data_IF_726745953905
#
_entry.id   IF_726745953905
#
_cell.length_a   1.000
_cell.length_b   1.000
_cell.length_c   1.000
_cell.angle_alpha   90.00
_cell.angle_beta   90.00
_cell.angle_gamma   90.00
#
_symmetry.space_group_name_H-M   'P 1'
#
loop_
_entity.id
_entity.type
_entity.pdbx_description
1 polymer ?
#
# COMPACT_ATOMS: atom_id res chain seq x y z
N UNK A 1 -8.90 -19.83 14.50
CA UNK A 1 -7.89 -19.31 12.96
C UNK A 1 -8.02 -19.97 11.87
N UNK A 2 -8.26 -19.60 11.02
CA UNK A 2 -8.27 -20.99 9.49
C UNK A 2 -6.86 -21.19 9.30
N UNK A 3 -6.98 -22.04 9.06
CA UNK A 3 -5.05 -22.42 8.59
C UNK A 3 -4.93 -22.01 7.65
N UNK A 4 -3.49 -21.38 8.00
CA UNK A 4 -2.80 -20.70 6.61
C UNK A 4 -2.75 -20.86 5.36
N UNK A 5 -2.70 -22.55 5.54
CA UNK A 5 -3.11 -23.65 4.58
C UNK A 5 -4.59 -23.80 3.92
N UNK A 6 -5.35 -23.41 4.53
CA UNK A 6 -7.06 -23.08 4.06
C UNK A 6 -7.20 -21.65 3.40
N UNK A 7 -6.25 -20.38 3.91
CA UNK A 7 -6.68 -19.12 3.13
C UNK A 7 -5.47 -19.08 1.68
N UNK A 8 -4.33 -20.05 1.56
CA UNK A 8 -3.49 -20.03 0.36
C UNK A 8 -4.63 -21.11 -0.27
N UNK A 9 -5.47 -21.98 0.11
CA UNK A 9 -6.52 -23.17 -0.89
C UNK A 9 -7.68 -22.08 -1.69
N UNK A 10 -7.94 -20.94 -0.88
CA UNK A 10 -9.09 -20.26 -1.10
C UNK A 10 -8.66 -18.96 -2.30
N UNK A 11 -7.29 -18.53 -1.49
CA UNK A 11 -6.95 -17.21 -2.16
C UNK A 11 -6.03 -17.54 -3.72
N UNK A 12 -5.00 -18.81 -3.31
CA UNK A 12 -4.11 -18.91 -4.83
C UNK A 12 -4.75 -19.60 -5.81
N UNK A 13 -5.99 -19.88 -6.25
CA UNK A 13 -6.51 -19.45 -7.68
C UNK A 13 -6.67 -18.53 -8.24
N UNK A 14 -7.42 -17.43 -7.29
CA UNK A 14 -7.92 -15.65 -7.68
C UNK A 14 -6.57 -15.19 -8.07
N UNK A 15 -4.96 -15.68 -7.71
CA UNK A 15 -3.70 -14.77 -7.56
C UNK A 15 -3.37 -15.81 -9.44
N UNK A 16 -4.35 -16.34 -9.69
CA UNK A 16 -3.16 -17.26 -11.25
C UNK A 16 -3.54 -16.20 -12.29
N UNK A 17 -4.23 -14.93 -12.45
CA UNK A 17 -4.27 -14.57 -13.47
C UNK A 17 -3.15 -13.02 -13.27
N UNK A 18 -3.15 -12.67 -12.14
CA UNK A 18 -1.95 -11.69 -11.53
C UNK A 18 -0.72 -12.81 -11.98
N UNK A 19 -0.26 -13.77 -11.39
CA UNK A 19 1.12 -14.39 -11.65
C UNK A 19 1.74 -14.83 -13.15
N UNK A 20 0.27 -15.19 -13.84
CA UNK A 20 0.45 -15.13 -15.53
C UNK A 20 0.71 -13.83 -16.05
N UNK A 21 -0.09 -12.61 -15.92
CA UNK A 21 0.38 -11.29 -16.35
C UNK A 21 1.62 -10.93 -16.09
N UNK A 22 2.52 -11.30 -14.49
CA UNK A 22 3.11 -10.57 -14.56
C UNK A 22 4.88 -11.73 -15.23
N UNK A 23 4.32 -13.22 -15.58
CA UNK A 23 5.24 -13.66 -16.46
C UNK A 23 5.25 -13.21 -17.74
N UNK A 24 3.99 -12.89 -18.16
CA UNK A 24 3.64 -11.96 -19.67
C UNK A 24 4.54 -10.52 -19.64
N UNK A 25 4.37 -9.76 -18.74
CA UNK A 25 5.25 -8.89 -18.50
C UNK A 25 6.85 -8.87 -18.56
N UNK A 26 7.05 -9.83 -18.23
CA UNK A 26 9.23 -10.12 -17.86
C UNK A 26 9.09 -10.98 -19.09
N UNK A 27 8.29 -11.83 -19.61
CA UNK A 27 8.86 -13.00 -20.58
C UNK A 27 9.13 -11.21 -22.09
N UNK A 28 7.84 -10.71 -22.23
CA UNK A 28 7.74 -9.44 -23.15
C UNK A 28 8.50 -8.76 -23.22
N UNK A 29 9.31 -8.38 -21.95
CA UNK A 29 10.31 -7.72 -21.47
C UNK A 29 10.11 -6.01 -22.63
N UNK A 30 8.90 -5.13 -22.57
CA UNK A 30 9.56 -4.37 -23.52
C UNK A 30 10.72 -3.24 -23.24
N UNK A 31 11.05 -3.12 -23.97
CA UNK A 31 11.94 -1.70 -23.37
C UNK A 31 11.57 -0.61 -23.03
N UNK A 32 11.57 0.21 -22.29
CA UNK A 32 11.07 1.39 -21.88
C UNK A 32 11.10 2.94 -22.67
N UNK A 33 12.61 2.57 -23.63
CA UNK A 33 13.00 3.49 -24.99
C UNK A 33 11.55 3.80 -25.62
N UNK A 34 11.03 2.43 -25.41
CA UNK A 34 10.01 1.81 -27.15
C UNK A 34 8.47 2.07 -26.67
N UNK A 35 8.03 3.49 -26.44
CA UNK A 35 6.84 3.62 -25.91
C UNK A 35 5.76 3.06 -26.81
N UNK A 36 4.53 2.17 -26.35
CA UNK A 36 3.77 1.73 -27.21
C UNK A 36 2.75 1.79 -26.37
N UNK A 37 1.36 1.81 -27.09
CA UNK A 37 -0.33 1.35 -26.53
C UNK A 37 -0.01 -0.08 -26.40
N UNK A 38 0.88 -1.02 -26.75
CA UNK A 38 0.71 -2.26 -26.73
C UNK A 38 1.87 -2.25 -24.87
N UNK A 39 2.48 -1.83 -25.11
CA UNK A 39 3.48 -1.80 -24.06
C UNK A 39 2.99 -1.85 -22.11
N UNK A 40 2.27 -0.13 -22.73
CA UNK A 40 0.81 0.26 -21.67
C UNK A 40 -0.03 -0.99 -20.96
N UNK A 41 -0.76 -1.49 -22.56
CA UNK A 41 -1.58 -2.63 -21.86
C UNK A 41 -0.78 -3.80 -20.94
N UNK A 42 0.63 -4.28 -21.34
CA UNK A 42 0.87 -5.22 -21.14
C UNK A 42 1.23 -4.54 -19.47
N UNK A 43 1.95 -3.55 -19.13
CA UNK A 43 2.35 -2.80 -18.28
C UNK A 43 1.57 -2.78 -17.09
N UNK A 44 0.19 -2.63 -17.61
CA UNK A 44 -1.15 -2.42 -16.66
C UNK A 44 -1.88 -3.76 -16.17
N UNK A 45 -1.26 -4.60 -17.06
CA UNK A 45 -2.39 -6.00 -16.52
C UNK A 45 -2.05 -7.01 -15.55
N UNK A 46 -1.12 -6.95 -15.05
CA UNK A 46 -0.68 -6.97 -13.41
C UNK A 46 -1.92 -6.29 -12.73
N UNK A 47 -1.76 -5.15 -12.44
CA UNK A 47 -2.44 -4.12 -11.70
C UNK A 47 -3.86 -4.36 -12.18
N UNK A 48 -4.81 -4.73 -13.44
CA UNK A 48 -5.94 -4.95 -13.47
C UNK A 48 -6.28 -6.32 -13.12
N UNK A 49 -5.08 -7.46 -12.83
CA UNK A 49 -5.76 -8.63 -12.02
C UNK A 49 -6.12 -8.52 -10.68
N UNK A 50 -5.51 -7.38 -10.19
CA UNK A 50 -5.12 -7.24 -8.60
C UNK A 50 -6.31 -6.96 -8.28
N UNK A 51 -6.83 -5.61 -9.18
CA UNK A 51 -8.25 -5.25 -9.25
C UNK A 51 -9.78 -6.09 -9.44
N UNK A 52 -9.38 -6.94 -10.12
CA UNK A 52 -10.23 -8.10 -10.19
C UNK A 52 -10.48 -9.08 -9.01
N UNK A 53 -8.80 -9.52 -8.39
CA UNK A 53 -8.85 -10.08 -7.41
C UNK A 53 -9.88 -9.43 -6.15
N UNK A 54 -8.99 -8.63 -5.69
CA UNK A 54 -10.03 -7.77 -4.61
C UNK A 54 -11.35 -7.41 -5.00
N UNK A 55 -11.60 -7.26 -6.03
CA UNK A 55 -13.68 -7.51 -6.57
C UNK A 55 -13.80 -8.73 -5.77
N UNK A 56 -12.78 -10.02 -6.28
CA UNK A 56 -13.67 -11.22 -6.29
C UNK A 56 -13.61 -11.63 -4.71
N UNK A 57 -13.00 -10.96 -3.93
CA UNK A 57 -13.33 -10.75 -2.52
C UNK A 57 -13.85 -10.06 -1.67
N UNK A 58 -15.14 -9.98 -2.36
CA UNK A 58 -16.34 -9.27 -2.17
C UNK A 58 -16.39 -7.60 -1.78
N UNK A 59 -17.25 -7.15 -2.70
CA UNK A 59 -17.60 -5.51 -1.74
C UNK A 59 -19.26 -5.27 -1.85
N UNK A 60 -19.45 -4.30 -0.60
CA UNK A 60 -20.51 -3.56 -0.70
C UNK A 60 -20.24 -2.57 0.07
N UNK A 61 -21.41 -1.49 0.35
CA UNK A 61 -21.49 -0.26 0.68
C UNK A 61 -21.47 -0.17 1.89
N UNK A 62 -21.55 -1.51 2.71
CA UNK A 62 -21.28 -1.56 4.17
C UNK A 62 -20.11 -0.82 4.56
N UNK A 63 -19.86 -0.43 5.70
CA UNK A 63 -18.19 -0.30 6.46
C UNK A 63 -17.75 -1.12 6.22
N UNK A 64 -17.78 -2.55 7.07
CA UNK A 64 -16.82 -3.42 6.96
C UNK A 64 -16.24 -3.61 5.54
N UNK A 65 -16.26 -3.35 4.31
CA UNK A 65 -15.88 -3.43 3.37
C UNK A 65 -15.27 -1.89 2.78
N UNK A 66 -15.08 -0.64 3.63
CA UNK A 66 -14.31 0.67 3.63
C UNK A 66 -12.80 0.15 3.18
N UNK A 67 -12.73 -0.60 3.99
CA UNK A 67 -11.24 -1.06 3.58
C UNK A 67 -11.08 -1.38 2.36
N UNK A 68 -11.13 -2.63 2.02
CA UNK A 68 -11.23 -3.22 0.16
C UNK A 68 -11.62 -1.96 -0.67
N UNK A 69 -12.30 -1.56 -0.43
CA UNK A 69 -12.71 -0.39 -1.35
C UNK A 69 -11.71 0.51 -1.14
N UNK A 70 -11.11 1.42 -0.31
CA UNK A 70 -10.15 1.98 -0.58
C UNK A 70 -8.78 1.38 -1.30
N UNK A 71 -8.42 0.18 -1.17
CA UNK A 71 -7.57 -0.60 -1.64
C UNK A 71 -7.63 -0.57 -3.36
N UNK A 72 -8.63 -1.00 -3.39
CA UNK A 72 -9.16 -1.17 -4.72
C UNK A 72 -9.60 0.16 -5.84
N UNK A 73 -10.04 1.40 -4.63
CA UNK A 73 -9.69 2.75 -5.88
C UNK A 73 -8.03 3.59 -5.72
N UNK A 74 -6.76 2.94 -5.08
CA UNK A 74 -5.80 2.56 -4.74
C UNK A 74 -5.13 2.07 -6.07
N UNK A 75 -5.77 0.79 -6.10
CA UNK A 75 -4.85 0.44 -7.55
C UNK A 75 -6.08 0.68 -8.40
N UNK A 76 -6.85 0.90 -8.88
CA UNK A 76 -7.29 2.06 -9.92
C UNK A 76 -6.58 3.03 -10.37
N UNK A 77 -6.13 3.80 -9.47
CA UNK A 77 -5.08 5.21 -9.65
C UNK A 77 -3.62 4.40 -9.65
N UNK A 78 -3.33 3.74 -9.38
CA UNK A 78 -1.94 2.78 -9.47
C UNK A 78 -1.73 2.02 -10.99
N UNK A 79 -2.97 1.93 -11.72
CA UNK A 79 -3.08 1.35 -13.23
C UNK A 79 -3.09 2.48 -13.94
N UNK A 80 -3.79 3.58 -13.47
CA UNK A 80 -3.95 4.71 -14.16
C UNK A 80 -2.08 5.45 -14.46
N UNK A 81 -1.26 5.69 -13.35
CA UNK A 81 -0.23 5.94 -12.78
C UNK A 81 0.83 5.34 -13.96
N UNK A 82 0.91 3.57 -14.07
CA UNK A 82 1.32 2.53 -14.90
C UNK A 82 1.34 3.04 -16.60
N UNK A 83 0.00 3.35 -16.61
CA UNK A 83 -0.74 3.70 -18.13
C UNK A 83 0.31 4.59 -18.05
N UNK A 84 -0.05 5.73 -17.73
CA UNK A 84 0.86 7.53 -17.78
C UNK A 84 2.80 7.14 -17.65
N UNK A 85 2.98 6.62 -17.06
CA UNK A 85 4.43 6.08 -17.15
C UNK A 85 5.12 5.20 -18.01
N UNK A 86 4.24 5.09 -18.94
CA UNK A 86 5.11 4.50 -20.37
C UNK A 86 5.36 5.67 -21.44
N UNK A 87 5.21 6.66 -21.07
CA UNK A 87 5.36 8.04 -22.15
C UNK A 87 6.14 8.56 -21.22
N UNK A 88 7.03 9.33 -21.32
CA UNK A 88 8.04 10.28 -20.60
C UNK A 88 7.19 11.57 -20.44
N UNK A 89 6.72 12.16 -21.39
CA UNK A 89 6.14 13.30 -21.78
C UNK A 89 5.12 13.74 -20.20
N UNK A 90 4.77 11.95 -20.09
CA UNK A 90 3.65 11.73 -18.93
C UNK A 90 3.76 11.67 -17.49
N UNK A 91 5.37 11.71 -17.44
CA UNK A 91 5.69 11.37 -16.11
C UNK A 91 5.09 12.13 -14.61
N UNK A 92 4.99 13.52 -15.31
CA UNK A 92 4.33 14.38 -13.83
C UNK A 92 2.79 13.64 -13.64
N UNK A 93 2.05 13.46 -14.88
CA UNK A 93 0.52 13.13 -14.20
C UNK A 93 0.79 11.43 -13.92
N UNK A 94 1.61 10.58 -14.47
CA UNK A 94 1.67 9.51 -13.39
C UNK A 94 2.20 9.25 -12.39
N UNK A 95 3.30 10.04 -11.60
CA UNK A 95 3.32 10.71 -10.50
C UNK A 95 1.79 11.32 -9.71
N UNK A 96 1.30 12.06 -10.21
CA UNK A 96 0.40 12.40 -9.62
C UNK A 96 -0.77 11.37 -9.16
N UNK A 97 -1.29 10.70 -10.35
CA UNK A 97 -2.02 10.01 -9.86
C UNK A 97 -1.58 8.46 -9.20
N UNK A 98 -0.28 8.07 -9.20
CA UNK A 98 0.44 7.54 -7.75
C UNK A 98 0.74 8.37 -6.51
N UNK A 99 0.41 9.50 -7.01
CA UNK A 99 0.86 10.48 -5.28
C UNK A 99 -1.20 10.17 -4.80
N UNK A 100 -2.14 10.27 -5.57
CA UNK A 100 -3.31 9.88 -5.41
C UNK A 100 -3.67 8.75 -4.60
N UNK A 101 -3.29 7.58 -5.62
CA UNK A 101 -2.85 6.15 -4.60
C UNK A 101 -2.17 5.91 -2.86
N UNK A 102 -1.62 6.30 -3.34
CA UNK A 102 -0.57 6.57 -1.93
C UNK A 102 -1.42 7.00 -0.63
N UNK A 103 -2.28 8.56 -1.23
CA UNK A 103 -3.25 9.16 -0.04
C UNK A 103 -4.55 8.05 0.24
N UNK A 104 -4.79 7.15 -0.94
CA UNK A 104 -5.78 6.60 -0.45
C UNK A 104 -5.65 5.44 0.36
N UNK A 105 -3.72 4.78 -0.34
CA UNK A 105 -3.65 3.84 0.91
C UNK A 105 -3.49 4.33 2.27
N UNK A 106 -2.52 4.98 2.59
CA UNK A 106 -2.37 6.02 3.84
C UNK A 106 -3.87 6.19 4.45
N UNK A 107 -4.90 6.36 3.57
CA UNK A 107 -6.09 6.27 4.61
C UNK A 107 -6.96 5.49 5.01
N UNK A 108 -6.18 4.11 4.28
CA UNK A 108 -6.81 2.46 4.46
C UNK A 108 -6.64 2.21 5.60
N UNK A 109 -4.69 2.33 5.55
CA UNK A 109 -3.76 1.63 6.56
C UNK A 109 -4.52 2.52 8.04
N UNK A 110 -4.75 3.56 8.10
CA UNK A 110 -5.28 4.63 9.11
C UNK A 110 -3.94 5.27 10.35
N UNK A 111 -4.96 5.87 11.00
CA UNK A 111 -3.44 6.56 11.72
C UNK A 111 -3.53 6.40 13.39
N UNK A 112 -3.81 4.97 13.46
CA UNK A 112 -3.76 4.16 15.01
C UNK A 112 -3.34 2.65 14.74
N UNK A 113 -2.24 2.60 15.52
CA UNK A 113 -1.65 2.98 16.63
C UNK A 113 -0.86 4.22 15.70
N UNK A 114 -0.36 5.50 16.52
CA UNK A 114 0.48 6.39 15.48
C UNK A 114 1.68 5.82 15.53
N UNK A 115 2.34 5.81 16.36
CA UNK A 115 3.88 5.68 16.80
C UNK A 115 5.05 6.71 15.93
N UNK A 116 5.12 7.49 16.63
CA UNK A 116 5.64 8.65 15.99
C UNK A 116 6.98 8.84 15.81
N UNK A 117 7.67 8.28 16.36
CA UNK A 117 9.41 7.80 16.77
C UNK A 117 9.36 7.28 15.17
N UNK A 118 8.96 5.93 14.72
CA UNK A 118 8.85 5.27 13.34
C UNK A 118 8.88 6.61 12.61
N UNK A 119 7.54 7.21 12.56
CA UNK A 119 7.28 7.92 11.52
C UNK A 119 8.90 8.83 11.12
N UNK A 120 9.41 9.33 12.60
CA UNK A 120 10.31 10.60 12.44
C UNK A 120 11.50 10.06 11.88
N UNK A 121 11.93 8.58 12.17
CA UNK A 121 12.87 8.01 11.57
C UNK A 121 12.85 7.70 10.24
N UNK A 122 11.61 7.19 10.12
CA UNK A 122 11.43 7.26 8.06
C UNK A 122 11.42 8.77 7.71
N UNK A 123 10.83 9.44 7.74
CA UNK A 123 11.05 10.99 7.30
C UNK A 123 12.62 11.39 7.46
N UNK A 124 13.13 10.98 8.36
CA UNK A 124 14.45 11.34 8.30
C UNK A 124 15.30 10.89 7.27
N UNK A 125 15.22 9.51 7.04
CA UNK A 125 15.82 8.93 6.08
C UNK A 125 15.44 8.92 4.15
N UNK A 126 13.83 9.41 4.04
CA UNK A 126 13.08 10.40 3.26
C UNK A 126 14.02 11.80 2.92
N UNK A 127 14.49 12.32 3.89
CA UNK A 127 14.94 13.64 3.82
C UNK A 127 16.47 13.51 3.28
N UNK A 128 17.41 12.18 3.64
CA UNK A 128 18.67 11.87 3.15
C UNK A 128 18.52 11.35 1.61
N UNK A 129 17.29 10.91 1.32
CA UNK A 129 17.50 10.14 -0.10
C UNK A 129 17.14 11.76 -0.84
N UNK A 130 16.04 12.29 -0.68
CA UNK A 130 15.66 13.54 -1.17
C UNK A 130 16.80 15.18 -1.09
N UNK A 131 18.03 14.84 -0.21
CA UNK A 131 19.29 15.61 -0.40
C UNK A 131 20.11 15.21 -1.42
N UNK A 132 20.14 13.70 -1.48
CA UNK A 132 20.72 13.55 -2.99
C UNK A 132 20.40 13.72 -3.62
N UNK A 133 19.20 13.51 -4.77
CA UNK A 133 17.97 13.83 -5.52
C UNK A 133 18.08 15.46 -6.03
N UNK A 134 17.79 15.97 -4.67
CA UNK A 134 17.77 17.66 -5.45
C UNK A 134 18.77 18.37 -5.61
N UNK A 135 19.73 17.70 -6.06
CA UNK A 135 20.67 18.28 -7.67
C UNK A 135 20.26 18.30 -8.77
N UNK A 136 19.23 17.16 -9.08
CA UNK A 136 19.39 16.38 -10.54
C UNK A 136 17.79 16.84 -10.54
N UNK A 137 16.75 17.48 -9.62
CA UNK A 137 15.93 17.91 -9.51
C UNK A 137 15.31 19.32 -10.61
N UNK A 138 14.55 19.51 -11.06
CA UNK A 138 14.99 20.99 -11.98
C UNK A 138 13.03 21.00 -12.07
N UNK A 139 12.80 22.41 -12.52
CA UNK A 139 11.23 22.91 -12.77
C UNK A 139 10.50 22.55 -11.69
N UNK A 140 9.28 21.63 -12.28
CA UNK A 140 8.10 21.94 -11.33
C UNK A 140 8.45 19.99 -10.45
N UNK A 141 9.79 19.67 -10.54
CA UNK A 141 9.85 18.69 -10.12
C UNK A 141 10.54 18.68 -8.74
N UNK A 142 11.22 20.08 -8.92
CA UNK A 142 12.02 19.99 -7.97
C UNK A 142 11.19 20.33 -6.40
N UNK A 143 9.75 20.51 -6.80
CA UNK A 143 8.67 20.63 -5.41
C UNK A 143 7.74 19.73 -5.47
N UNK A 144 7.58 19.22 -6.87
CA UNK A 144 6.63 17.68 -6.99
C UNK A 144 7.15 16.40 -6.52
N UNK A 145 8.46 16.05 -6.15
CA UNK A 145 9.12 15.17 -6.24
C UNK A 145 9.45 14.97 -4.04
N UNK A 146 9.77 16.37 -3.99
CA UNK A 146 9.57 16.32 -2.12
C UNK A 146 8.42 15.95 -1.51
N UNK A 147 7.24 16.23 -2.17
CA UNK A 147 5.81 16.78 -1.73
C UNK A 147 5.48 14.69 -2.31
N UNK A 148 5.54 14.36 -3.32
CA UNK A 148 5.17 13.01 -3.57
C UNK A 148 5.97 12.24 -2.59
N UNK A 149 7.45 12.23 -2.31
CA UNK A 149 8.24 11.80 -1.18
C UNK A 149 7.65 11.51 0.24
N UNK A 150 7.36 12.55 0.82
CA UNK A 150 6.50 13.12 1.76
C UNK A 150 4.98 12.07 2.24
N UNK A 151 4.20 12.26 1.06
CA UNK A 151 3.20 11.29 0.83
C UNK A 151 3.56 9.61 0.58
N UNK A 152 4.55 9.52 0.18
CA UNK A 152 5.39 8.02 0.08
C UNK A 152 5.66 7.53 1.59
N UNK A 153 6.60 8.12 2.20
CA UNK A 153 7.19 8.12 3.47
C UNK A 153 5.83 7.49 4.52
N UNK A 154 4.40 8.59 4.44
CA UNK A 154 3.68 8.62 5.11
C UNK A 154 2.92 7.06 4.76
N UNK A 155 2.96 6.94 3.54
CA UNK A 155 2.02 5.25 3.63
C UNK A 155 3.09 4.27 4.36
N UNK A 156 4.39 4.44 3.93
CA UNK A 156 4.99 3.68 4.31
C UNK A 156 4.76 2.90 6.43
N UNK A 157 5.38 4.37 6.94
CA UNK A 157 5.67 4.48 7.90
C UNK A 157 3.72 4.37 8.37
N UNK A 158 2.84 4.22 7.78
CA UNK A 158 1.36 3.85 8.14
C UNK A 158 0.83 2.38 7.95
N UNK A 159 1.79 1.55 7.09
CA UNK A 159 1.98 0.21 6.35
C UNK A 159 2.65 -0.42 7.57
N UNK A 160 3.81 0.35 7.97
CA UNK A 160 4.71 -0.63 9.06
C UNK A 160 4.03 -0.10 10.50
N UNK A 161 3.46 0.84 11.18
CA UNK A 161 2.85 0.97 12.52
C UNK A 161 1.72 0.11 12.53
N UNK A 162 0.90 -0.34 11.31
CA UNK A 162 -0.33 -0.95 11.94
C UNK A 162 0.31 -2.33 12.74
N UNK A 163 1.34 -3.06 12.18
CA UNK A 163 1.86 -4.20 12.73
C UNK A 163 2.45 -3.90 13.63
N UNK A 164 1.61 -4.05 14.63
CA UNK A 164 2.03 -4.54 16.11
C UNK A 164 2.38 -5.78 16.32
N UNK A 165 3.72 -5.93 16.40
CA UNK A 165 4.67 -7.20 16.07
C UNK A 165 4.73 -7.86 18.31
N UNK A 166 4.29 -7.01 18.83
CA UNK A 166 4.09 -7.26 20.33
C UNK A 166 3.25 -7.28 20.97
N UNK A 167 2.18 -7.09 20.11
CA UNK A 167 0.35 -7.35 20.35
C UNK A 167 0.00 -8.60 19.94
N UNK A 168 -0.97 -9.46 20.51
CA UNK A 168 -1.77 -11.10 20.56
C UNK A 168 -2.50 -10.64 18.81
N UNK A 169 -2.33 -9.31 18.01
CA UNK A 169 -3.30 -9.30 17.24
C UNK A 169 -2.35 -8.97 15.73
N UNK A 170 -0.86 -9.04 15.68
CA UNK A 170 -0.59 -9.41 14.45
C UNK A 170 -1.08 -10.63 13.36
N UNK A 171 -1.24 -10.36 12.25
CA UNK A 171 -2.42 -11.02 10.97
C UNK A 171 -1.17 -10.94 9.52
N UNK A 172 -1.24 -11.87 9.12
CA UNK A 172 -0.57 -12.15 7.85
C UNK A 172 -1.36 -11.09 6.82
N UNK A 173 -1.99 -10.65 6.65
CA UNK A 173 -2.64 -9.69 5.94
C UNK A 173 -1.86 -8.52 6.28
N UNK A 174 -2.01 -7.56 7.67
CA UNK A 174 -1.06 -6.78 7.76
C UNK A 174 0.22 -6.93 7.64
N UNK A 175 1.07 -8.63 7.71
CA UNK A 175 2.18 -8.16 7.47
C UNK A 175 2.20 -7.91 5.56
N UNK A 176 1.04 -8.33 4.93
CA UNK A 176 1.33 -8.12 3.55
C UNK A 176 1.05 -6.62 2.96
N UNK A 177 0.70 -5.82 3.87
CA UNK A 177 0.62 -4.19 3.49
C UNK A 177 1.69 -3.65 3.98
N UNK A 178 2.79 -4.00 5.19
CA UNK A 178 4.14 -3.80 5.70
C UNK A 178 4.80 -4.07 4.48
N UNK A 179 4.99 -5.25 4.49
CA UNK A 179 6.07 -5.68 3.40
C UNK A 179 5.70 -4.98 2.13
N UNK A 180 4.57 -4.77 1.60
CA UNK A 180 3.75 -4.05 0.14
C UNK A 180 4.20 -2.54 -0.09
N UNK A 181 4.35 -1.98 1.05
CA UNK A 181 4.51 -0.57 1.56
C UNK A 181 5.87 -0.54 1.36
N UNK A 182 6.67 -1.13 2.24
CA UNK A 182 8.40 -1.13 1.66
C UNK A 182 8.59 -1.13 0.49
N UNK A 183 8.26 -2.42 -0.06
CA UNK A 183 8.52 -3.40 -1.52
C UNK A 183 8.19 -1.45 -2.39
N UNK A 184 7.07 -1.06 -2.28
CA UNK A 184 6.46 0.98 -2.86
C UNK A 184 7.80 1.06 -3.05
N UNK A 185 8.20 1.88 -1.83
CA UNK A 185 9.33 3.07 -1.35
C UNK A 185 10.85 2.33 -2.17
N UNK A 186 10.98 1.17 -2.15
CA UNK A 186 12.32 0.23 -3.06
C UNK A 186 11.89 0.52 -4.39
N UNK A 187 11.05 0.38 -5.24
CA UNK A 187 10.76 0.92 -6.62
C UNK A 187 10.42 2.35 -6.52
N UNK A 188 10.21 3.26 -5.93
CA UNK A 188 9.66 4.44 -6.06
C UNK A 188 11.56 5.43 -5.68
N UNK A 189 12.12 4.47 -4.76
CA UNK A 189 13.83 5.06 -4.95
C UNK A 189 14.03 4.67 -5.91
N UNK A 190 14.57 3.53 -6.53
CA UNK A 190 14.89 3.09 -7.76
C UNK A 190 15.21 3.85 -8.90
N UNK A 191 13.20 4.53 -8.98
CA UNK A 191 12.89 5.23 -10.43
C UNK A 191 13.36 6.70 -9.70
N UNK A 192 13.57 7.30 -8.37
CA UNK A 192 13.81 8.17 -8.30
C UNK A 192 15.72 8.86 -8.52
N UNK A 193 16.21 7.62 -8.22
CA UNK A 193 17.40 7.71 -8.33
C UNK A 193 18.07 7.55 -9.71
N UNK A 194 17.23 6.36 -10.22
CA UNK A 194 17.48 6.32 -12.05
C UNK A 194 17.66 7.46 -12.87
N UNK A 195 16.20 8.38 -12.43
CA UNK A 195 15.81 9.32 -12.92
C UNK A 195 16.66 11.02 -13.17
N UNK A 196 16.58 10.76 -11.55
CA UNK A 196 17.54 12.25 -10.97
C UNK A 196 18.94 12.34 -10.11
N UNK A 197 19.42 10.95 -10.28
CA UNK A 197 21.26 10.45 -9.74
C UNK A 197 22.01 10.34 -10.60
N UNK A 198 22.02 9.07 -10.97
CA UNK A 198 22.42 8.58 -11.54
C UNK A 198 21.93 7.17 -12.36
N UNK A 199 22.39 6.81 -13.54
CA UNK A 199 21.76 5.45 -14.07
C UNK A 199 21.80 4.51 -13.20
N UNK A 200 20.94 3.53 -13.04
CA UNK A 200 21.00 1.79 -12.84
C UNK A 200 21.14 0.93 -13.38
N UNK A 201 21.83 0.29 -13.66
CA UNK A 201 21.73 -1.38 -14.15
C UNK A 201 20.31 -1.61 -13.97
N UNK A 202 19.68 -2.26 -14.96
CA UNK A 202 18.82 -3.29 -15.19
C UNK A 202 17.39 -2.70 -14.35
N UNK A 203 17.63 -1.07 -14.38
CA UNK A 203 16.25 -0.11 -13.82
C UNK A 203 14.81 -0.67 -13.60
N UNK A 204 14.63 -1.05 -15.33
CA UNK A 204 12.94 -1.52 -15.13
C UNK A 204 12.75 -2.97 -15.06
N UNK A 205 13.90 -3.51 -14.93
CA UNK A 205 13.69 -4.97 -14.10
C UNK A 205 13.30 -4.90 -12.63
N UNK A 206 14.51 -4.26 -12.16
CA UNK A 206 14.33 -4.16 -10.66
C UNK A 206 12.77 -2.77 -9.90
N UNK A 207 12.56 -1.94 -10.78
CA UNK A 207 11.82 -1.40 -10.40
C UNK A 207 10.35 -1.94 -10.18
N UNK A 208 10.11 -3.35 -11.22
CA UNK A 208 8.89 -3.82 -12.01
C UNK A 208 8.92 -4.79 -10.46
N UNK A 209 9.83 -5.60 -10.64
CA UNK A 209 9.32 -6.58 -9.06
C UNK A 209 9.23 -5.69 -8.21
N UNK A 210 9.45 -5.16 -8.05
CA UNK A 210 9.59 -4.40 -6.55
C UNK A 210 8.24 -4.18 -6.72
N UNK A 211 7.73 -3.19 -7.37
CA UNK A 211 6.58 -2.11 -7.77
C UNK A 211 5.62 -3.44 -7.76
N UNK A 212 5.74 -4.71 -8.44
CA UNK A 212 4.52 -5.51 -8.54
C UNK A 212 4.35 -6.71 -7.44
N UNK A 213 5.71 -7.08 -6.78
CA UNK A 213 5.47 -7.27 -5.12
C UNK A 213 4.70 -6.62 -3.90
N UNK A 214 4.77 -5.15 -4.33
CA UNK A 214 4.26 -3.88 -3.20
C UNK A 214 2.67 -4.01 -3.88
N UNK A 215 1.76 -4.14 -5.11
CA UNK A 215 1.34 -3.84 -5.28
C UNK A 215 -0.26 -5.35 -4.54
N UNK A 216 0.91 -6.33 -5.14
CA UNK A 216 0.39 -8.07 -4.58
C UNK A 216 -0.28 -7.78 -3.08
N UNK A 217 1.22 -7.27 -2.05
CA UNK A 217 1.11 -7.23 -0.55
C UNK A 217 -0.04 -6.30 -0.13
N UNK A 218 0.09 -5.31 -1.39
CA UNK A 218 -1.38 -4.57 -0.23
C UNK A 218 -2.62 -5.18 -0.93
N UNK A 219 -2.81 -5.55 -2.17
CA UNK A 219 -4.09 -5.91 -2.80
C UNK A 219 -4.08 -7.25 -1.51
N UNK A 220 -3.03 -8.27 -1.15
CA UNK A 220 -3.35 -9.21 0.22
C UNK A 220 -4.17 -9.05 1.26
N UNK A 221 -4.12 -7.67 1.40
CA UNK A 221 -3.91 -7.11 2.70
C UNK A 221 -5.72 -6.56 3.18
N UNK A 222 -6.35 -7.12 2.15
CA UNK A 222 -7.94 -7.16 2.16
C UNK A 222 -8.21 -8.71 2.39
N UNK A 223 -7.81 -9.74 2.36
CA UNK A 223 -8.28 -11.20 2.68
C UNK A 223 -9.02 -11.62 3.83
N UNK A 224 -8.41 -11.12 4.85
CA UNK A 224 -8.97 -11.15 6.01
C UNK A 224 -9.52 -9.68 6.82
N UNK A 225 -10.05 -8.62 5.72
CA UNK A 225 -10.32 -7.20 6.03
C UNK A 225 -11.91 -7.34 7.27
N UNK A 226 -12.35 -7.91 6.64
CA UNK A 226 -13.88 -7.87 6.99
C UNK A 226 -13.86 -8.57 8.52
N UNK A 227 -13.00 -9.43 8.62
CA UNK A 227 -13.22 -10.45 9.93
C UNK A 227 -12.34 -9.48 11.12
N UNK A 228 -11.14 -8.61 10.58
CA UNK A 228 -10.10 -7.75 11.31
C UNK A 228 -11.71 -6.91 11.97
N UNK A 229 -12.86 -6.66 11.18
CA UNK A 229 -13.81 -5.61 11.25
C UNK A 229 -14.60 -5.92 12.35
N UNK A 230 -14.91 -6.98 12.65
CA UNK A 230 -15.96 -7.66 13.02
C UNK A 230 -15.47 -7.66 14.96
N UNK A 231 -13.50 -8.22 14.54
CA UNK A 231 -12.70 -8.70 15.84
C UNK A 231 -12.70 -7.21 16.47
N UNK A 232 -12.36 -6.11 15.93
CA UNK A 232 -12.89 -4.82 16.69
C UNK A 232 -13.40 -4.14 16.65
N UNK A 233 -14.80 -4.56 15.99
CA UNK A 233 -16.10 -3.72 17.50
C UNK A 233 -16.39 -4.80 18.48
N UNK A 234 -16.16 -5.93 18.21
CA UNK A 234 -16.07 -7.14 19.64
C UNK A 234 -15.85 -6.70 20.57
N UNK A 235 -14.35 -5.82 20.29
CA UNK A 235 -13.12 -5.47 21.19
C UNK A 235 -13.78 -4.14 22.03
N UNK A 236 -14.57 -2.99 21.12
CA UNK A 236 -15.14 -1.83 21.58
C UNK A 236 -16.61 -2.19 22.54
N UNK A 237 -16.85 -3.42 21.95
CA UNK A 237 -17.99 -3.29 22.40
C UNK A 237 -17.72 -4.01 24.25
N UNK A 238 -16.93 -4.60 24.59
CA UNK A 238 -16.31 -5.01 25.55
C UNK A 238 -15.74 -4.42 26.16
N UNK A 239 -14.92 -3.25 25.74
CA UNK A 239 -14.18 -2.30 26.54
C UNK A 239 -15.21 -1.14 27.17
N UNK A 240 -16.49 -1.00 26.11
CA UNK A 240 -17.29 -0.04 26.94
C UNK A 240 -18.15 -0.47 27.97
N UNK A 241 -18.42 -2.14 27.76
CA UNK A 241 -19.04 -3.12 28.71
C UNK A 241 -18.50 -3.09 29.78
N UNK A 242 -17.31 -3.12 30.02
CA UNK A 242 -15.88 -2.84 31.24
C UNK A 242 -15.78 -1.44 31.91
N UNK A 243 -16.05 -0.14 30.40
CA UNK A 243 -16.31 1.10 31.29
C UNK A 243 -17.47 1.31 31.64
N UNK A 244 -18.45 0.77 31.66
CA UNK A 244 -19.41 0.77 31.97
C UNK A 244 -20.10 0.46 33.75
N UNK A 245 -19.37 -1.32 33.87
CA UNK A 245 -19.79 -1.99 34.63
C UNK A 245 -18.34 -1.14 36.26
N UNK A 246 -17.61 -0.28 35.65
CA UNK A 246 -16.43 0.29 36.58
C UNK A 246 -17.21 1.20 36.93
N UNK A 247 -17.58 2.55 36.13
CA UNK A 247 -18.47 3.58 36.25
C UNK A 247 -19.54 3.50 37.75
N UNK A 248 -20.67 2.15 37.53
CA UNK A 248 -21.52 1.61 38.11
C UNK A 248 -21.01 1.29 39.51
N UNK A 249 -19.51 1.40 39.56
CA UNK A 249 -19.08 0.41 40.92
C UNK A 249 -18.81 1.54 41.77
N UNK A 250 -17.96 2.57 41.26
CA UNK A 250 -17.57 3.91 42.03
C UNK A 250 -18.85 4.01 42.23
N UNK A 251 -19.84 4.59 41.46
CA UNK A 251 -21.04 5.44 41.74
C UNK A 251 -21.84 5.23 43.21
N UNK A 252 -21.64 3.77 43.62
CA UNK A 252 -22.58 2.69 44.20
C UNK A 252 -21.73 3.16 45.65
N UNK A 253 -20.01 3.01 44.90
CA UNK A 253 -19.27 3.30 46.67
C UNK A 253 -19.29 5.03 46.86
N UNK A 254 -19.43 5.71 46.55
CA UNK A 254 -19.73 7.13 46.69
C UNK A 254 -21.19 7.77 47.53
N UNK A 255 -22.81 6.96 47.30
CA UNK A 255 -23.56 6.83 47.57
C UNK A 255 -23.72 6.46 49.33
N UNK A 256 -22.77 5.71 49.11
CA UNK A 256 -22.55 4.68 51.18
C UNK A 256 -21.86 5.54 51.85
N UNK A 257 -21.38 6.95 51.77
CA UNK A 257 -20.38 7.21 52.66
C UNK A 257 -21.03 8.67 52.70
#
# INVERSE_FOLDING_TARGET
MTSVTQVLKSVGPKLVPFLKTVAIYFVLFIPVERPSWFAMVIKCLPILSLIIFVLLHGMSLADEYAFSRRILFGLVFSCIGDALLVWDEYFLHGMIAFGIAQTIYTSAFGFKPLNPALGSFLYCLCGISLFLLLPGLSGVLAIGVPLYSMLLVTTVWRAIARVQFFEELWTWTKLCSCAGGIMWAVSDALIGFHHFHHPIPYSQALIMVTYYAAQLGISLSVVDSRANYHARLEAESRASRIGCSSKSQLDLSTSSG
#
